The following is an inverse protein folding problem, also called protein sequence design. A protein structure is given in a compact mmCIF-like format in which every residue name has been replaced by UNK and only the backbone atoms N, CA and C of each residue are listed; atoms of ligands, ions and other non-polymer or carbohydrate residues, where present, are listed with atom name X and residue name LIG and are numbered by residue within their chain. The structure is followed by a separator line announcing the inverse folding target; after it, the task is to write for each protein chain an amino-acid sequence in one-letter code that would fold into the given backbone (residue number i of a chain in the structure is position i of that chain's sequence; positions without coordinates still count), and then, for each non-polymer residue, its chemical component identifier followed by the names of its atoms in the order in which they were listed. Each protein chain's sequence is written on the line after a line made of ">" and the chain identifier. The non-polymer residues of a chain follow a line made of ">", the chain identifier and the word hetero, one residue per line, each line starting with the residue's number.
data_IF_736399110810
#
_entry.id   IF_736399110810
#
_cell.length_a   1.000
_cell.length_b   1.000
_cell.length_c   1.000
_cell.angle_alpha   90.00
_cell.angle_beta   90.00
_cell.angle_gamma   90.00
#
_symmetry.space_group_name_H-M   'P 1'
#
loop_
_entity.id
_entity.type
_entity.pdbx_description
1 polymer ?
#
# COMPACT_ATOMS: atom_id res chain seq x y z
N UNK A 1 -1.65 -12.05 -21.42
CA UNK A 1 -0.44 -11.37 -20.66
C UNK A 1 0.36 -11.92 -19.59
N UNK A 2 1.24 -12.07 -19.39
CA UNK A 2 2.25 -12.14 -18.00
C UNK A 2 1.88 -11.26 -16.88
N UNK A 3 1.34 -11.95 -15.94
CA UNK A 3 1.00 -10.78 -14.47
C UNK A 3 1.63 -11.40 -13.29
N UNK A 4 2.32 -10.79 -12.62
CA UNK A 4 2.51 -10.91 -11.16
C UNK A 4 2.04 -10.44 -10.05
N UNK A 5 1.10 -10.93 -9.49
CA UNK A 5 0.33 -10.14 -7.93
C UNK A 5 1.49 -10.80 -6.51
N UNK A 6 1.90 -9.60 -6.03
CA UNK A 6 2.52 -9.42 -5.10
C UNK A 6 1.66 -9.20 -4.18
N UNK A 7 2.04 -10.68 -2.95
CA UNK A 7 1.41 -11.26 -2.17
C UNK A 7 1.92 -12.09 -1.28
N UNK A 8 1.67 -12.18 0.07
CA UNK A 8 2.37 -13.11 1.13
C UNK A 8 2.46 -14.22 0.79
N UNK A 9 0.86 -14.45 0.20
CA UNK A 9 0.59 -16.07 -0.11
C UNK A 9 -0.54 -16.03 -1.16
N UNK A 10 -0.32 -17.20 -2.08
CA UNK A 10 -1.42 -17.31 -2.89
C UNK A 10 -2.46 -17.81 -2.22
N UNK A 11 -2.59 -18.71 -1.59
CA UNK A 11 -3.72 -19.10 -0.09
C UNK A 11 -4.78 -18.09 0.01
N UNK A 12 -4.39 -16.74 0.14
CA UNK A 12 -5.22 -15.36 0.44
C UNK A 12 -6.52 -15.62 -0.41
N UNK A 13 -7.50 -15.59 0.31
CA UNK A 13 -8.78 -16.03 -0.60
C UNK A 13 -8.85 -14.92 -1.75
N UNK A 14 -8.63 -13.26 -1.15
CA UNK A 14 -8.64 -12.60 -2.10
C UNK A 14 -7.54 -12.71 -3.57
N UNK A 15 -6.80 -13.09 -3.22
CA UNK A 15 -5.07 -12.90 -3.51
C UNK A 15 -5.70 -15.37 -4.86
N UNK A 16 -6.25 -15.66 -4.40
CA UNK A 16 -6.75 -16.66 -4.89
C UNK A 16 -7.90 -16.26 -6.07
N UNK A 17 -8.74 -15.45 -5.72
CA UNK A 17 -9.55 -15.16 -6.91
C UNK A 17 -8.79 -14.78 -7.87
N UNK A 18 -7.95 -13.43 -7.36
CA UNK A 18 -7.07 -12.73 -8.58
C UNK A 18 -6.55 -13.56 -9.61
N UNK A 19 -6.36 -14.53 -9.22
CA UNK A 19 -5.25 -15.95 -9.87
C UNK A 19 -6.67 -16.57 -10.64
N UNK A 20 -7.48 -17.20 -10.02
CA UNK A 20 -8.66 -17.37 -10.63
C UNK A 20 -9.03 -16.86 -12.01
N UNK A 21 -9.64 -15.99 -11.79
CA UNK A 21 -10.02 -15.17 -12.75
C UNK A 21 -8.97 -14.59 -13.80
N UNK A 22 -7.69 -14.18 -13.52
CA UNK A 22 -6.92 -13.66 -14.21
C UNK A 22 -6.38 -14.90 -15.53
N UNK A 23 -6.59 -16.05 -15.09
CA UNK A 23 -6.15 -17.40 -15.66
C UNK A 23 -7.61 -17.93 -16.37
N UNK A 24 -8.51 -17.73 -16.11
CA UNK A 24 -10.01 -17.79 -17.08
C UNK A 24 -9.73 -16.99 -17.95
N UNK A 25 -9.29 -15.82 -17.99
CA UNK A 25 -9.37 -14.88 -18.93
C UNK A 25 -8.26 -14.73 -20.18
N UNK A 26 -7.27 -16.20 -19.83
CA UNK A 26 -5.98 -16.84 -20.55
C UNK A 26 -4.90 -15.84 -20.44
N UNK A 27 -4.56 -14.98 -19.01
CA UNK A 27 -3.34 -14.80 -18.39
C UNK A 27 -2.49 -15.58 -17.88
N UNK A 28 -1.22 -15.56 -17.90
CA UNK A 28 -0.18 -15.98 -17.12
C UNK A 28 -0.02 -15.43 -15.91
N UNK A 29 -0.41 -15.99 -14.97
CA UNK A 29 -0.13 -15.77 -13.73
C UNK A 29 0.78 -16.39 -12.34
N UNK A 30 1.24 -15.46 -12.01
CA UNK A 30 2.41 -16.02 -10.94
C UNK A 30 1.63 -15.37 -9.29
N UNK A 31 1.80 -15.63 -8.42
CA UNK A 31 1.96 -15.25 -7.19
C UNK A 31 3.77 -14.96 -6.83
N UNK A 32 3.96 -13.67 -6.39
CA UNK A 32 4.94 -14.07 -5.64
C UNK A 32 5.00 -13.08 -4.10
N UNK A 33 5.54 -13.72 -3.09
CA UNK A 33 6.00 -12.70 -1.42
C UNK A 33 7.17 -11.87 -1.88
N UNK A 34 6.74 -10.75 -1.87
CA UNK A 34 7.75 -9.68 -1.54
C UNK A 34 9.12 -9.95 -0.82
N UNK A 35 8.43 -10.47 -0.21
CA UNK A 35 9.74 -11.01 1.12
C UNK A 35 10.63 -11.51 0.48
N UNK A 36 10.69 -12.30 -0.28
CA UNK A 36 11.33 -13.35 -0.91
C UNK A 36 11.81 -12.60 -2.24
N UNK A 37 11.33 -11.54 -2.64
CA UNK A 37 12.11 -10.34 -3.87
C UNK A 37 13.73 -10.14 -3.14
N UNK A 38 14.71 -10.46 -4.21
CA UNK A 38 15.92 -9.73 -4.26
C UNK A 38 16.33 -8.65 -4.75
N UNK A 39 16.94 -7.60 -4.98
CA UNK A 39 17.62 -6.59 -5.69
C UNK A 39 18.51 -6.59 -5.39
N UNK A 40 19.36 -6.72 -6.72
CA UNK A 40 20.70 -6.59 -7.19
C UNK A 40 21.04 -4.77 -7.72
N UNK A 41 21.43 -4.28 -7.23
CA UNK A 41 21.75 -2.50 -7.58
C UNK A 41 22.90 -2.32 -7.62
N UNK A 42 23.70 -2.06 -9.10
CA UNK A 42 24.73 -1.80 -8.95
C UNK A 42 25.29 -0.56 -9.87
N UNK A 43 24.04 0.37 -9.84
CA UNK A 43 24.25 2.12 -10.83
C UNK A 43 24.14 2.19 -11.49
N UNK A 44 24.17 0.54 -12.75
CA UNK A 44 23.62 0.41 -13.82
C UNK A 44 22.61 -0.38 -14.41
N UNK A 45 22.69 -1.13 -13.32
CA UNK A 45 21.33 -2.14 -13.73
C UNK A 45 20.85 -2.47 -12.32
N UNK A 46 19.24 -2.50 -12.32
CA UNK A 46 18.30 -3.19 -11.49
C UNK A 46 18.04 -4.59 -11.76
N UNK A 47 18.41 -5.37 -11.41
CA UNK A 47 17.71 -6.67 -11.82
C UNK A 47 17.11 -7.53 -10.27
N UNK A 48 16.18 -8.09 -10.55
CA UNK A 48 15.32 -8.78 -10.00
C UNK A 48 15.46 -9.88 -9.33
N UNK A 49 15.42 -10.69 -8.69
CA UNK A 49 15.85 -12.46 -7.69
C UNK A 49 14.16 -12.76 -6.87
N UNK A 50 13.90 -13.90 -7.24
CA UNK A 50 13.32 -14.47 -6.67
C UNK A 50 14.31 -16.32 -6.29
N UNK A 51 14.06 -15.72 -4.84
CA UNK A 51 15.58 -16.78 -4.21
C UNK A 51 16.95 -16.99 -5.13
N UNK A 52 16.99 -18.09 -5.81
CA UNK A 52 18.43 -18.16 -6.64
C UNK A 52 18.37 -17.72 -8.19
N UNK A 53 16.87 -17.53 -8.84
CA UNK A 53 16.48 -17.20 -9.77
C UNK A 53 16.30 -15.72 -10.21
N UNK A 54 16.79 -14.91 -11.25
CA UNK A 54 16.73 -14.05 -12.00
C UNK A 54 14.41 -14.13 -12.31
N UNK A 55 13.76 -13.27 -11.64
CA UNK A 55 12.81 -12.74 -11.86
C UNK A 55 12.43 -12.90 -13.67
N UNK A 56 11.42 -13.21 -14.54
CA UNK A 56 11.16 -13.38 -15.60
C UNK A 56 10.90 -12.22 -15.91
N UNK A 57 10.89 -11.67 -16.64
CA UNK A 57 9.37 -10.22 -16.78
C UNK A 57 8.08 -10.46 -16.82
N UNK A 58 7.49 -9.26 -16.92
CA UNK A 58 6.07 -9.25 -16.34
C UNK A 58 5.60 -8.17 -17.24
N UNK A 59 4.05 -8.05 -17.47
CA UNK A 59 3.58 -7.14 -18.51
C UNK A 59 2.86 -6.18 -16.93
N UNK A 60 2.55 -6.71 -16.50
CA UNK A 60 1.74 -5.77 -15.33
C UNK A 60 1.76 -6.65 -13.77
N UNK A 61 2.05 -5.55 -12.87
CA UNK A 61 2.06 -6.07 -11.72
C UNK A 61 0.93 -5.81 -10.38
N UNK A 62 0.31 -6.35 -9.90
CA UNK A 62 -1.15 -5.95 -9.25
C UNK A 62 0.39 -6.09 -7.72
N UNK A 63 0.32 -5.33 -6.73
CA UNK A 63 0.57 -5.25 -5.46
C UNK A 63 -0.83 -4.96 -4.37
N UNK A 64 -0.16 -6.27 -3.55
CA UNK A 64 -1.24 -7.02 -2.64
C UNK A 64 -0.47 -6.85 -1.09
N UNK A 65 0.22 -5.97 -1.04
CA UNK A 65 1.18 -5.54 0.33
C UNK A 65 0.33 -5.34 1.53
N UNK A 66 0.97 -6.12 2.39
CA UNK A 66 0.03 -6.26 4.35
C UNK A 66 0.76 -4.91 4.63
N UNK A 67 -0.19 -4.62 5.55
CA UNK A 67 0.63 -3.42 6.33
C UNK A 67 1.64 -3.75 7.45
N UNK A 68 1.79 -5.31 7.75
CA UNK A 68 2.96 -5.80 8.44
C UNK A 68 4.45 -5.67 7.54
N UNK A 69 4.39 -5.76 6.26
CA UNK A 69 5.44 -5.81 5.59
C UNK A 69 5.76 -4.52 4.86
N UNK A 70 5.00 -3.76 4.82
CA UNK A 70 4.72 -2.05 3.95
C UNK A 70 5.97 -1.31 3.84
N UNK A 71 7.11 -1.65 4.43
CA UNK A 71 8.55 -1.13 4.33
C UNK A 71 8.90 -1.53 3.38
N UNK A 72 9.33 -2.92 3.16
CA UNK A 72 10.06 -4.01 2.28
C UNK A 72 9.24 -3.77 0.78
N UNK A 73 7.63 -4.10 1.14
CA UNK A 73 6.81 -4.80 0.36
C UNK A 73 6.80 -3.42 -1.02
N UNK A 74 6.74 -2.08 -0.12
CA UNK A 74 6.82 -0.75 -1.02
C UNK A 74 7.87 -0.79 -2.22
N UNK A 75 8.94 -1.19 -1.38
CA UNK A 75 10.33 -0.73 -2.25
C UNK A 75 10.54 -1.81 -2.95
N UNK A 76 9.73 -3.36 -3.05
CA UNK A 76 9.95 -3.87 -4.05
C UNK A 76 9.32 -3.39 -5.39
N UNK A 77 7.77 -3.22 -4.96
CA UNK A 77 6.46 -2.44 -5.84
C UNK A 77 7.40 -0.95 -6.40
N UNK A 78 8.34 0.07 -6.15
CA UNK A 78 9.06 0.84 -6.40
C UNK A 78 10.14 0.27 -7.63
N UNK A 79 10.64 -0.68 -7.53
CA UNK A 79 11.50 -1.26 -8.30
C UNK A 79 11.09 -1.87 -9.53
N UNK A 80 9.80 -2.15 -9.35
CA UNK A 80 9.06 -2.76 -10.48
C UNK A 80 8.58 -1.25 -11.03
N UNK A 81 8.21 -0.33 -10.83
CA UNK A 81 7.88 0.60 -11.08
C UNK A 81 9.24 1.56 -11.96
N UNK A 82 10.54 1.70 -11.40
CA UNK A 82 11.79 2.00 -11.81
C UNK A 82 12.03 1.20 -13.16
N UNK A 83 11.73 -0.06 -13.45
CA UNK A 83 11.74 -1.12 -14.57
C UNK A 83 10.71 -0.91 -15.40
N UNK A 84 10.03 0.17 -15.53
CA UNK A 84 8.95 0.58 -16.01
C UNK A 84 7.90 -0.69 -16.87
N UNK A 85 7.33 -1.56 -15.67
CA UNK A 85 6.58 -2.43 -15.72
C UNK A 85 5.39 -1.51 -15.25
N UNK A 86 3.98 -1.79 -15.72
CA UNK A 86 2.89 -1.26 -15.35
C UNK A 86 2.45 -1.92 -13.88
N UNK A 87 1.91 -0.96 -13.20
CA UNK A 87 1.63 -1.02 -11.80
C UNK A 87 0.10 -0.53 -11.57
N UNK A 88 -0.52 -1.66 -11.09
CA UNK A 88 -1.91 -1.30 -10.74
C UNK A 88 -1.86 -1.03 -9.29
N UNK A 89 -1.67 0.20 -9.09
CA UNK A 89 -1.18 1.29 -8.15
C UNK A 89 0.15 1.33 -7.80
N UNK A 90 0.72 2.57 -8.08
CA UNK A 90 2.10 2.76 -7.20
C UNK A 90 2.26 2.85 -5.68
N UNK A 91 3.61 2.52 -5.69
CA UNK A 91 4.14 2.41 -3.72
C UNK A 91 3.36 4.03 -3.83
N UNK A 92 3.96 5.05 -4.10
CA UNK A 92 3.57 6.00 -3.70
C UNK A 92 1.84 5.90 -2.99
N UNK A 93 0.91 5.72 -4.18
CA UNK A 93 -0.25 5.84 -4.13
C UNK A 93 -0.63 4.87 -2.91
N UNK A 94 -0.55 3.91 -2.69
CA UNK A 94 -0.45 2.65 -1.66
C UNK A 94 -0.19 3.41 -0.19
N UNK A 95 1.35 3.99 0.08
CA UNK A 95 1.54 5.10 0.73
C UNK A 95 0.83 5.75 1.27
N UNK A 96 0.67 6.85 0.28
CA UNK A 96 -0.38 7.66 0.87
C UNK A 96 -1.98 7.16 1.24
N UNK A 97 -2.80 6.22 1.15
CA UNK A 97 -3.84 5.62 1.02
C UNK A 97 -3.79 5.18 2.32
N UNK A 98 -2.78 4.29 2.82
CA UNK A 98 -2.75 4.01 3.98
C UNK A 98 -2.31 5.00 5.31
N UNK A 99 -2.03 6.00 4.91
CA UNK A 99 -1.88 6.85 5.92
C UNK A 99 -3.14 8.10 6.06
N UNK A 100 -3.92 8.18 6.75
CA UNK A 100 -5.10 8.71 7.27
C UNK A 100 -4.65 10.17 6.86
N UNK A 101 -3.85 10.14 7.73
CA UNK A 101 -3.78 12.27 7.26
C UNK A 101 -3.52 12.60 6.23
N UNK A 102 -2.41 12.24 5.84
CA UNK A 102 -2.44 12.24 4.04
C UNK A 102 -2.99 12.04 2.97
N UNK A 103 -3.69 11.07 3.26
CA UNK A 103 -5.28 10.86 2.60
C UNK A 103 -6.08 12.23 2.60
N UNK A 104 -6.38 12.52 4.09
CA UNK A 104 -7.49 14.12 4.37
C UNK A 104 -6.75 14.98 3.52
N UNK A 105 -5.39 15.10 3.67
CA UNK A 105 -4.46 16.34 3.43
C UNK A 105 -4.50 16.68 1.72
N UNK A 106 -4.50 15.19 1.04
CA UNK A 106 -4.33 15.22 -0.47
C UNK A 106 -6.14 15.58 -0.95
N UNK A 107 -7.16 14.63 -0.25
CA UNK A 107 -8.55 14.71 -0.50
C UNK A 107 -8.95 16.46 0.08
N UNK A 108 -8.27 16.82 0.65
CA UNK A 108 -8.57 18.95 1.14
C UNK A 108 -8.19 19.74 -0.13
N UNK A 109 -6.78 19.11 -0.32
CA UNK A 109 -5.89 20.18 -1.16
C UNK A 109 -6.66 19.87 -2.61
N UNK A 110 -7.48 19.04 -3.20
CA UNK A 110 -8.17 18.71 -4.21
C UNK A 110 -9.24 19.61 -4.35
N UNK A 111 -9.85 19.87 -3.11
CA UNK A 111 -11.35 20.13 -2.97
C UNK A 111 -12.38 19.37 -3.02
N UNK A 112 -12.17 18.29 -2.71
CA UNK A 112 -12.83 17.03 -2.20
C UNK A 112 -13.34 17.12 -0.62
N UNK A 113 -14.41 17.01 -0.04
CA UNK A 113 -15.35 17.20 0.96
C UNK A 113 -15.22 16.59 1.36
N UNK A 114 -14.83 16.86 3.14
CA UNK A 114 -14.08 16.28 3.80
C UNK A 114 -14.34 16.39 5.13
N UNK A 115 -14.69 15.28 6.26
CA UNK A 115 -15.07 16.18 7.99
C UNK A 115 -14.18 17.22 8.57
N UNK A 116 -14.73 17.91 8.92
CA UNK A 116 -13.69 19.00 9.48
C UNK A 116 -12.75 17.70 10.84
N UNK A 117 -12.12 18.15 10.62
CA UNK A 117 -10.62 17.69 11.20
C UNK A 117 -9.75 18.08 11.91
N UNK A 118 -9.26 18.51 12.87
CA UNK A 118 -7.87 18.55 13.70
C UNK A 118 -6.76 17.41 13.98
N UNK A 119 -5.69 17.33 13.70
CA UNK A 119 -4.83 15.97 13.14
C UNK A 119 -3.45 16.89 14.49
N UNK A 120 -3.70 16.50 15.52
CA UNK A 120 -2.44 16.48 16.50
C UNK A 120 -1.25 15.48 16.71
N UNK A 121 -0.53 15.70 17.39
CA UNK A 121 0.19 14.81 17.99
C UNK A 121 -0.01 14.55 19.62
N UNK A 122 -0.34 15.56 20.20
CA UNK A 122 -0.74 15.32 21.75
C UNK A 122 -2.09 16.07 21.76
N UNK A 123 -2.67 15.78 23.23
CA UNK A 123 -3.48 16.22 23.78
C UNK A 123 -3.76 17.38 24.40
N UNK A 124 -2.42 17.99 24.60
CA UNK A 124 -2.45 19.07 25.69
C UNK A 124 -3.62 20.03 25.47
N UNK A 125 -3.97 20.59 24.58
CA UNK A 125 -4.54 21.91 23.82
C UNK A 125 -6.00 21.14 23.54
N UNK A 126 -6.11 19.85 23.81
CA UNK A 126 -7.45 19.10 23.48
C UNK A 126 -8.90 19.67 23.47
N UNK A 127 -9.08 20.11 24.12
CA UNK A 127 -10.48 21.55 24.40
C UNK A 127 -10.49 22.59 23.35
N UNK A 128 -9.44 23.09 23.36
CA UNK A 128 -9.63 24.32 21.91
C UNK A 128 -9.54 23.56 20.41
N UNK A 129 -8.87 22.16 20.85
CA UNK A 129 -9.18 21.54 18.86
C UNK A 129 -10.13 21.22 18.93
N UNK A 130 -10.87 20.82 20.01
CA UNK A 130 -12.24 20.43 19.67
C UNK A 130 -12.84 21.82 19.64
N UNK A 131 -13.21 23.24 20.03
CA UNK A 131 -13.56 24.51 19.89
C UNK A 131 -13.24 24.47 17.90
N UNK A 132 -12.01 24.27 17.24
CA UNK A 132 -11.61 24.22 15.93
C UNK A 132 -12.90 23.05 14.94
N UNK A 133 -13.49 22.24 15.53
CA UNK A 133 -14.37 21.77 15.15
C UNK A 133 -16.14 21.66 15.27
N UNK A 134 -16.15 23.07 16.13
CA UNK A 134 -17.32 23.48 16.59
C UNK A 134 -18.12 22.90 18.10
N UNK A 135 -17.23 22.14 18.67
CA UNK A 135 -17.53 21.13 19.99
C UNK A 135 -18.22 20.11 19.67
N UNK A 136 -18.89 19.44 20.73
CA UNK A 136 -18.79 18.12 20.71
C UNK A 136 -20.06 17.92 20.06
N UNK A 137 -20.60 16.83 19.82
CA UNK A 137 -19.49 15.34 19.89
C UNK A 137 -18.84 15.28 18.39
N UNK A 138 -17.42 14.49 18.78
CA UNK A 138 -16.23 14.48 18.02
C UNK A 138 -16.20 12.88 17.99
N UNK A 139 -15.65 12.50 16.66
CA UNK A 139 -14.76 11.37 16.37
C UNK A 139 -12.99 11.28 16.74
N UNK A 140 -12.97 10.59 17.68
CA UNK A 140 -11.56 10.72 18.14
C UNK A 140 -10.82 9.15 17.55
N UNK A 141 -9.63 9.95 16.58
CA UNK A 141 -8.78 8.97 16.23
C UNK A 141 -7.22 8.89 16.43
N UNK A 142 -6.79 7.37 16.88
CA UNK A 142 -5.47 7.48 17.06
C UNK A 142 -4.88 6.84 15.58
N UNK A 143 -3.59 7.29 15.36
CA UNK A 143 -2.91 6.73 13.94
C UNK A 143 -2.56 5.86 13.97
N UNK A 144 -1.92 5.68 15.37
CA UNK A 144 -0.75 4.09 15.22
C UNK A 144 -1.57 3.75 16.45
N UNK A 145 -2.26 2.46 16.35
CA UNK A 145 -2.67 1.38 16.97
C UNK A 145 -1.75 0.61 16.76
N UNK A 146 -0.95 0.41 18.51
CA UNK A 146 -0.61 -0.94 18.64
C UNK A 146 -1.80 -1.91 19.18
N UNK A 147 -2.16 -2.81 18.20
CA UNK A 147 -3.06 -3.41 18.77
C UNK A 147 -4.96 -2.73 19.41
N UNK A 148 -5.73 -3.03 18.53
CA UNK A 148 -7.02 -3.97 19.00
C UNK A 148 -8.05 -3.01 19.88
N UNK A 149 -7.67 -1.43 20.45
CA UNK A 149 -8.15 -0.36 20.98
C UNK A 149 -8.63 0.63 19.70
N UNK A 150 -9.10 0.53 18.82
CA UNK A 150 -9.22 1.85 17.80
C UNK A 150 -10.33 2.23 17.03
N UNK A 151 -11.44 2.68 17.64
CA UNK A 151 -12.75 3.61 17.77
C UNK A 151 -12.98 3.96 19.47
N UNK A 152 -12.90 5.01 19.53
CA UNK A 152 -13.44 5.77 20.94
C UNK A 152 -13.63 6.90 19.96
#
# INVERSE_FOLDING_TARGET
>A
MKATILSRSASIPSTRRLVEVARARGHRVRVLNPLRVQMHLDGRTATLYYGRKKLAPTDVVLPRIAQSISNYGLAVVNQFGLARVSLVNHAQAIAQSRNKMRSLQLLSAHGIDIPSTVMARDAAHLKEMVGLLGGVPVLVKLLQGQEKHGVM
#
